data_IF_308155128045
#
_entry.id   IF_308155128045
#
_cell.length_a   1.000
_cell.length_b   1.000
_cell.length_c   1.000
_cell.angle_alpha   90.00
_cell.angle_beta   90.00
_cell.angle_gamma   90.00
#
_symmetry.space_group_name_H-M   'P 1'
#
loop_
_entity.id
_entity.type
_entity.pdbx_description
1 polymer ?
#
# COMPACT_ATOMS: atom_id res chain seq x y z
N UNK A 1 2.73 -11.61 11.39
CA UNK A 1 2.55 -11.14 10.22
C UNK A 1 1.23 -11.71 9.25
N UNK A 2 0.91 -12.90 9.60
CA UNK A 2 -0.66 -13.80 8.69
C UNK A 2 -1.52 -12.77 9.05
N UNK A 3 -1.93 -12.59 10.37
CA UNK A 3 -2.71 -12.28 11.06
C UNK A 3 -3.17 -10.82 10.50
N UNK A 4 -2.09 -9.83 10.84
CA UNK A 4 -2.12 -8.81 9.66
C UNK A 4 -2.10 -8.62 8.45
N UNK A 5 -1.73 -9.51 8.03
CA UNK A 5 -1.63 -9.53 6.21
C UNK A 5 -3.27 -9.12 6.19
N UNK A 6 -3.89 -10.43 6.56
CA UNK A 6 -5.21 -10.84 6.25
C UNK A 6 -6.10 -9.74 7.02
N UNK A 7 -5.97 -8.73 8.13
CA UNK A 7 -6.59 -7.66 8.12
C UNK A 7 -6.29 -6.59 7.79
N UNK A 8 -4.90 -6.44 6.87
CA UNK A 8 -4.75 -5.23 6.58
C UNK A 8 -5.43 -5.25 4.81
N UNK A 9 -5.43 -6.52 4.55
CA UNK A 9 -6.16 -7.10 3.23
C UNK A 9 -7.31 -6.52 3.41
N UNK A 10 -8.55 -6.91 4.25
CA UNK A 10 -9.88 -6.65 4.48
C UNK A 10 -9.26 -5.09 4.35
N UNK A 11 -8.90 -4.33 5.19
CA UNK A 11 -8.70 -2.99 5.22
C UNK A 11 -8.84 -2.25 3.95
N UNK A 12 -8.01 -3.05 3.05
CA UNK A 12 -7.67 -2.34 1.45
C UNK A 12 -8.44 -2.30 0.75
N UNK A 13 -9.24 -3.44 1.23
CA UNK A 13 -10.84 -3.75 0.18
C UNK A 13 -11.94 -2.66 0.80
N UNK A 14 -12.15 -2.26 1.76
CA UNK A 14 -13.38 -1.62 2.42
C UNK A 14 -12.58 -0.03 2.08
N UNK A 15 -11.42 0.33 2.00
CA UNK A 15 -10.94 2.12 1.61
C UNK A 15 -11.34 1.83 0.13
N UNK A 16 -11.09 0.72 -0.89
CA UNK A 16 -11.26 0.69 -2.02
C UNK A 16 -13.11 0.76 -2.51
N UNK A 17 -13.49 0.11 -1.39
CA UNK A 17 -15.07 0.37 -2.14
C UNK A 17 -15.42 1.90 -1.51
N UNK A 18 -14.68 2.80 -0.57
CA UNK A 18 -15.25 3.74 -0.27
C UNK A 18 -15.25 5.02 -1.19
N UNK A 19 -13.72 4.36 -1.96
CA UNK A 19 -13.59 5.21 -3.41
C UNK A 19 -14.13 4.89 -4.30
N UNK A 20 -14.69 3.80 -4.40
CA UNK A 20 -15.83 3.71 -5.67
C UNK A 20 -16.87 4.76 -5.77
N UNK A 21 -17.67 4.42 -4.07
CA UNK A 21 -18.75 5.10 -3.55
C UNK A 21 -18.64 6.65 -4.00
N UNK A 22 -17.26 7.08 -3.20
CA UNK A 22 -16.40 8.43 -3.46
C UNK A 22 -16.42 9.32 -5.08
N UNK A 23 -16.00 8.15 -5.63
CA UNK A 23 -15.92 8.66 -7.03
C UNK A 23 -17.29 7.98 -8.08
N UNK A 24 -18.16 8.12 -7.96
CA UNK A 24 -19.51 7.52 -7.95
C UNK A 24 -19.75 6.32 -9.04
N UNK A 25 -18.51 5.58 -8.89
CA UNK A 25 -18.31 3.84 -9.28
C UNK A 25 -19.74 2.91 -8.48
N UNK A 26 -19.93 1.85 -9.63
CA UNK A 26 -20.70 0.90 -9.41
C UNK A 26 -19.21 0.30 -8.08
N UNK A 27 -19.74 -0.75 -6.81
CA UNK A 27 -19.18 -0.41 -5.60
C UNK A 27 -18.55 -2.20 -6.61
N UNK A 28 -17.31 -2.31 -6.34
CA UNK A 28 -16.42 -3.37 -6.47
C UNK A 28 -15.53 -3.24 -8.15
N UNK A 29 -15.99 -1.53 -8.22
CA UNK A 29 -15.51 -1.54 -9.71
C UNK A 29 -14.07 -1.09 -9.93
N UNK A 30 -13.32 -0.49 -8.74
CA UNK A 30 -12.06 -0.54 -8.88
C UNK A 30 -11.31 -2.23 -8.41
N UNK A 31 -12.09 -2.53 -7.21
CA UNK A 31 -11.25 -3.72 -7.47
C UNK A 31 -11.02 -4.83 -8.67
N UNK A 32 -12.60 -4.56 -9.52
CA UNK A 32 -13.07 -6.18 -10.41
C UNK A 32 -11.72 -5.34 -11.79
N UNK A 33 -11.27 -3.97 -11.83
CA UNK A 33 -10.16 -3.68 -12.52
C UNK A 33 -9.02 -3.99 -12.76
N UNK A 34 -8.32 -4.46 -10.86
CA UNK A 34 -7.22 -5.13 -10.74
C UNK A 34 -7.24 -6.47 -10.43
N UNK A 35 -8.57 -6.81 -10.27
CA UNK A 35 -8.61 -8.66 -10.20
C UNK A 35 -8.43 -9.66 -11.66
N UNK A 36 -8.21 -8.76 -12.25
CA UNK A 36 -8.51 -9.19 -13.99
C UNK A 36 -9.36 -10.34 -14.07
N UNK A 37 -9.54 -10.48 -15.43
CA UNK A 37 -10.49 -10.83 -16.42
C UNK A 37 -9.70 -12.46 -16.20
N UNK A 38 -10.73 -13.42 -15.17
CA UNK A 38 -10.22 -15.02 -15.05
C UNK A 38 -8.40 -15.36 -14.31
N UNK A 39 -8.23 -15.67 -13.29
CA UNK A 39 -7.60 -16.90 -12.92
C UNK A 39 -6.45 -15.96 -12.16
N UNK A 40 -6.34 -14.31 -11.53
CA UNK A 40 -5.13 -13.87 -11.26
C UNK A 40 -6.22 -12.87 -10.41
N UNK A 41 -6.31 -12.74 -9.34
CA UNK A 41 -6.07 -12.13 -7.73
C UNK A 41 -5.51 -11.54 -7.70
N UNK A 42 -5.35 -10.14 -7.82
CA UNK A 42 -4.63 -8.86 -7.18
C UNK A 42 -3.39 -9.25 -6.40
N UNK A 43 -2.47 -9.06 -6.65
CA UNK A 43 -1.13 -9.35 -5.31
C UNK A 43 -1.37 -8.23 -4.44
N UNK A 44 -0.77 -8.83 -3.35
CA UNK A 44 -1.30 -8.30 -1.95
C UNK A 44 0.59 -8.69 -1.45
N UNK A 45 1.23 -7.64 -1.68
CA UNK A 45 2.72 -8.21 -0.82
C UNK A 45 2.95 -6.75 0.21
N UNK A 46 3.94 -7.57 0.99
CA UNK A 46 4.22 -6.51 2.29
C UNK A 46 5.66 -6.31 2.41
N UNK A 47 6.04 -5.23 1.84
CA UNK A 47 7.47 -4.42 2.19
C UNK A 47 8.02 -4.38 3.66
N UNK A 48 9.05 -4.54 4.06
CA UNK A 48 9.53 -3.94 5.29
C UNK A 48 10.58 -3.35 5.09
N UNK A 49 10.49 -2.63 5.38
CA UNK A 49 12.42 -1.65 5.30
C UNK A 49 12.13 -0.92 6.69
N UNK A 50 13.88 -1.35 6.84
CA UNK A 50 14.40 -0.23 8.22
C UNK A 50 15.46 0.07 7.72
N UNK A 51 15.53 1.65 7.88
CA UNK A 51 16.05 2.76 7.72
C UNK A 51 17.71 3.11 8.75
N UNK A 52 18.71 2.01 8.35
CA UNK A 52 19.43 2.92 10.07
C UNK A 52 20.20 3.75 9.74
N UNK A 53 20.43 4.84 10.99
CA UNK A 53 21.24 6.01 11.11
C UNK A 53 22.37 6.12 10.12
N UNK A 54 22.15 7.19 9.21
CA UNK A 54 23.32 8.22 8.62
C UNK A 54 24.11 9.04 8.90
N UNK A 55 24.99 8.68 8.67
CA UNK A 55 26.10 9.73 9.17
C UNK A 55 26.34 10.98 8.46
N UNK A 56 25.69 10.54 6.98
CA UNK A 56 25.70 11.65 6.42
C UNK A 56 24.54 12.00 5.49
N UNK A 57 23.34 11.91 5.95
CA UNK A 57 21.88 11.91 5.70
C UNK A 57 21.45 13.11 4.23
N UNK A 58 22.61 14.19 4.11
CA UNK A 58 22.18 14.94 2.88
C UNK A 58 22.65 14.89 1.36
N UNK A 59 23.63 13.65 2.02
CA UNK A 59 24.47 12.76 0.48
C UNK A 59 23.44 11.81 -0.08
N UNK A 60 22.53 11.27 0.60
CA UNK A 60 21.99 10.24 0.51
C UNK A 60 20.65 9.82 0.59
N UNK A 61 19.52 9.69 -0.36
CA UNK A 61 18.24 9.35 0.29
C UNK A 61 18.08 7.46 0.09
N UNK A 62 17.45 6.80 1.42
CA UNK A 62 18.12 5.78 1.84
C UNK A 62 16.35 5.14 0.64
N UNK A 63 15.35 6.23 0.29
CA UNK A 63 14.61 5.85 -1.03
C UNK A 63 14.79 6.92 -1.36
N UNK A 64 14.80 7.19 -2.78
CA UNK A 64 14.51 7.90 -3.85
C UNK A 64 13.03 8.13 -4.24
N UNK A 65 12.31 9.83 -4.61
CA UNK A 65 11.84 10.12 -4.74
C UNK A 65 10.56 9.09 -6.16
N UNK A 66 9.90 8.31 -5.80
CA UNK A 66 8.93 7.34 -6.76
C UNK A 66 7.58 7.03 -6.26
N UNK A 67 7.30 7.28 -7.28
CA UNK A 67 5.15 6.58 -7.07
C UNK A 67 5.73 5.11 -7.06
N UNK A 68 4.44 4.60 -5.82
CA UNK A 68 4.34 3.61 -5.65
C UNK A 68 3.29 2.56 -7.25
N UNK A 69 3.87 2.06 -7.73
CA UNK A 69 3.12 0.71 -8.64
C UNK A 69 2.43 0.33 -7.54
N UNK A 70 0.89 0.63 -8.20
CA UNK A 70 -0.38 -0.32 -7.63
C UNK A 70 -1.29 0.48 -7.60
N UNK A 71 -2.22 0.33 -6.55
CA UNK A 71 -3.78 0.60 -6.58
C UNK A 71 -3.60 1.41 -5.37
N UNK A 72 -3.12 0.61 -3.93
CA UNK A 72 -3.04 1.21 -2.91
C UNK A 72 -2.30 0.80 -1.96
N UNK A 73 -1.38 1.83 -1.22
CA UNK A 73 -0.33 1.04 -0.47
C UNK A 73 -0.74 1.80 1.00
N UNK A 74 -0.67 0.99 1.73
CA UNK A 74 -1.21 1.07 3.54
C UNK A 74 0.19 0.71 4.52
N UNK A 75 0.53 2.18 5.01
CA UNK A 75 1.91 1.80 5.49
C UNK A 75 1.94 1.93 6.63
N UNK A 76 2.27 1.27 8.07
CA UNK A 76 2.22 1.13 9.28
C UNK A 76 4.05 1.38 9.69
N UNK A 77 4.11 2.91 10.08
CA UNK A 77 5.51 3.69 10.52
C UNK A 77 5.97 3.88 11.64
N UNK A 78 6.98 4.15 11.63
CA UNK A 78 7.68 4.26 12.88
C UNK A 78 7.28 5.44 13.81
N UNK A 79 6.53 5.43 14.96
CA UNK A 79 5.84 6.58 16.27
C UNK A 79 7.11 7.31 15.96
N UNK A 80 8.09 7.13 16.31
CA UNK A 80 9.23 8.17 17.10
C UNK A 80 10.25 8.55 15.87
N UNK A 81 10.34 7.93 15.05
CA UNK A 81 11.51 7.97 13.84
C UNK A 81 10.78 8.44 12.52
N UNK A 82 10.60 10.04 11.86
CA UNK A 82 10.26 10.10 10.76
C UNK A 82 10.99 10.10 9.81
N UNK A 83 10.50 10.29 8.81
CA UNK A 83 11.54 9.99 7.31
C UNK A 83 10.43 10.06 6.27
N UNK A 84 9.22 9.74 6.33
CA UNK A 84 8.27 9.43 5.12
C UNK A 84 7.96 11.12 5.14
#
# INVERSE_FOLDING_TARGET
MKEYRVELKKLGHKVIEIMDENLGLAKGHIKNAFDGRVDSAAFFGTKMRHYPPCPYPKKVNTLRVHMDVGVLSCSFQDEEVKGL
#
